data_IF_984059855479
#
_entry.id   IF_984059855479
#
_cell.length_a   1.000
_cell.length_b   1.000
_cell.length_c   1.000
_cell.angle_alpha   90.00
_cell.angle_beta   90.00
_cell.angle_gamma   90.00
#
_symmetry.space_group_name_H-M   'P 1'
#
loop_
_entity.id
_entity.type
_entity.pdbx_description
1 polymer ?
#
# COMPACT_ATOMS: atom_id res chain seq x y z
N UNK A 1 24.37 -0.69 -2.13
CA UNK A 1 24.03 -1.94 -1.74
C UNK A 1 22.57 -2.39 -1.65
N UNK A 2 21.78 -3.48 -2.13
CA UNK A 2 20.37 -3.94 -2.18
C UNK A 2 20.31 -3.71 -0.55
N UNK A 3 19.38 -3.05 -0.07
CA UNK A 3 19.13 -2.66 1.59
C UNK A 3 17.54 -3.66 1.46
N UNK A 4 17.57 -4.63 2.49
CA UNK A 4 16.50 -6.00 2.58
C UNK A 4 15.29 -5.39 2.43
N UNK A 5 14.76 -4.04 2.74
CA UNK A 5 13.67 -3.34 2.00
C UNK A 5 13.28 -3.52 0.74
N UNK A 6 14.37 -3.17 0.14
CA UNK A 6 14.14 -3.33 -1.53
C UNK A 6 14.33 -4.64 -1.96
N UNK A 7 15.28 -5.10 -1.54
CA UNK A 7 14.59 -6.72 -1.86
C UNK A 7 13.02 -7.39 -1.53
N UNK A 8 12.77 -7.09 -0.64
CA UNK A 8 11.56 -7.88 -0.05
C UNK A 8 10.50 -6.39 -0.96
N UNK A 9 10.43 -5.54 -1.22
CA UNK A 9 9.37 -4.68 -2.26
C UNK A 9 9.70 -5.47 -3.35
N UNK A 10 10.79 -5.89 -4.74
CA UNK A 10 10.37 -6.51 -5.38
C UNK A 10 9.93 -7.89 -4.91
N UNK A 11 10.27 -8.29 -4.27
CA UNK A 11 9.41 -9.68 -4.04
C UNK A 11 7.70 -9.50 -4.11
N UNK A 12 7.58 -8.49 -3.12
CA UNK A 12 5.86 -8.16 -2.93
C UNK A 12 5.41 -8.04 -4.25
N UNK A 13 6.16 -6.92 -5.27
CA UNK A 13 6.09 -6.71 -6.47
C UNK A 13 5.71 -7.87 -7.77
N UNK A 14 6.40 -8.83 -7.48
CA UNK A 14 6.61 -9.71 -8.50
C UNK A 14 5.33 -10.69 -8.24
N UNK A 15 5.07 -10.78 -6.91
CA UNK A 15 3.87 -11.33 -6.46
C UNK A 15 2.22 -10.89 -6.46
N UNK A 16 2.23 -9.41 -6.62
CA UNK A 16 1.16 -8.80 -7.24
C UNK A 16 1.04 -8.72 -8.87
N UNK A 17 2.15 -8.52 -9.48
CA UNK A 17 2.19 -8.93 -10.72
C UNK A 17 1.50 -10.23 -11.00
N UNK A 18 1.98 -11.52 -10.22
CA UNK A 18 1.32 -12.98 -10.80
C UNK A 18 -0.11 -12.57 -10.52
N UNK A 19 -0.41 -11.90 -9.52
CA UNK A 19 -2.03 -12.09 -8.73
C UNK A 19 -2.47 -11.53 -10.18
N UNK A 20 -2.41 -10.53 -10.70
CA UNK A 20 -3.38 -9.49 -11.59
C UNK A 20 -2.79 -10.78 -13.07
N UNK A 21 -2.22 -11.18 -13.50
CA UNK A 21 -2.06 -11.79 -14.57
C UNK A 21 -2.95 -13.34 -14.57
N UNK A 22 -3.20 -13.96 -13.12
CA UNK A 22 -4.19 -14.70 -13.08
C UNK A 22 -5.38 -14.31 -13.31
N UNK A 23 -5.74 -13.29 -13.36
CA UNK A 23 -7.52 -12.61 -13.58
C UNK A 23 -7.66 -12.55 -14.92
N UNK A 24 -6.10 -12.40 -15.52
CA UNK A 24 -6.26 -12.08 -17.64
C UNK A 24 -6.35 -13.43 -17.95
N UNK A 25 -5.91 -14.31 -17.33
CA UNK A 25 -5.39 -15.74 -18.29
C UNK A 25 -6.69 -16.87 -17.63
N UNK A 26 -7.12 -16.92 -16.22
CA UNK A 26 -8.35 -18.10 -16.21
C UNK A 26 -9.60 -17.76 -16.71
N UNK A 27 -10.06 -18.30 -15.94
CA UNK A 27 -11.87 -18.97 -15.86
C UNK A 27 -12.37 -17.73 -15.34
N UNK A 28 -13.50 -16.76 -15.33
CA UNK A 28 -13.62 -15.81 -14.54
C UNK A 28 -14.58 -16.17 -13.65
N UNK A 29 -14.37 -16.41 -12.20
CA UNK A 29 -14.95 -16.57 -11.09
C UNK A 29 -14.81 -15.25 -10.62
N UNK A 30 -15.69 -14.19 -10.66
CA UNK A 30 -15.68 -13.21 -10.18
C UNK A 30 -15.19 -12.78 -8.85
N UNK A 31 -15.55 -13.64 -7.70
CA UNK A 31 -15.26 -13.41 -6.41
C UNK A 31 -13.83 -13.81 -6.34
N UNK A 32 -12.97 -14.78 -7.31
CA UNK A 32 -11.86 -15.05 -6.97
C UNK A 32 -10.77 -14.07 -7.56
N UNK A 33 -11.38 -13.64 -8.60
CA UNK A 33 -10.44 -12.63 -9.03
C UNK A 33 -10.55 -11.15 -7.94
N UNK A 34 -11.87 -11.20 -7.59
CA UNK A 34 -12.05 -9.68 -6.40
C UNK A 34 -11.17 -9.85 -5.15
N UNK A 35 -10.91 -11.47 -5.37
CA UNK A 35 -9.78 -11.79 -3.92
C UNK A 35 -8.56 -11.15 -4.57
N UNK A 36 -8.00 -11.67 -5.71
CA UNK A 36 -6.97 -11.63 -6.37
C UNK A 36 -6.52 -10.14 -6.44
N UNK A 37 -7.22 -9.33 -6.98
CA UNK A 37 -7.37 -7.69 -6.94
C UNK A 37 -6.95 -7.37 -5.73
N UNK A 38 -7.62 -7.84 -4.78
CA UNK A 38 -7.16 -7.28 -3.09
C UNK A 38 -5.81 -7.46 -2.89
N UNK A 39 -5.11 -8.71 -2.97
CA UNK A 39 -4.00 -9.35 -2.75
C UNK A 39 -3.03 -8.77 -3.31
N UNK A 40 -3.35 -8.61 -5.03
CA UNK A 40 -1.69 -7.64 -5.49
C UNK A 40 -2.08 -6.07 -5.04
N UNK A 41 -2.98 -5.59 -4.59
CA UNK A 41 -3.42 -3.96 -3.95
C UNK A 41 -2.83 -3.99 -3.04
N UNK A 42 -2.65 -4.93 -2.01
CA UNK A 42 -2.10 -4.68 -0.68
C UNK A 42 -0.89 -4.84 -0.87
N UNK A 43 -0.12 -5.98 -1.86
CA UNK A 43 1.09 -6.16 -1.83
C UNK A 43 2.03 -5.06 -2.80
N UNK A 44 1.30 -4.28 -3.47
CA UNK A 44 1.65 -3.22 -4.00
C UNK A 44 1.89 -1.94 -2.66
N UNK A 45 0.60 -1.65 -2.10
CA UNK A 45 0.53 -0.71 -1.11
C UNK A 45 1.94 -0.80 -0.34
N UNK A 46 2.04 -2.32 -0.07
CA UNK A 46 3.18 -2.89 0.63
C UNK A 46 4.94 -2.58 0.25
N UNK A 47 4.52 -2.35 -0.79
CA UNK A 47 5.91 -2.62 -1.68
C UNK A 47 6.26 -0.72 -2.32
N UNK A 48 5.74 0.17 -1.90
CA UNK A 48 5.36 1.49 -2.31
C UNK A 48 6.22 1.95 -1.06
N UNK A 49 5.42 1.59 0.37
CA UNK A 49 6.02 1.62 1.51
C UNK A 49 7.74 1.15 1.58
N UNK A 50 7.99 0.29 1.60
CA UNK A 50 9.28 -0.29 1.26
C UNK A 50 10.38 0.33 0.18
N UNK A 51 9.84 0.93 -0.17
CA UNK A 51 10.86 1.30 -2.10
C UNK A 51 10.43 2.66 -1.20
N UNK A 52 9.93 3.33 -0.70
CA UNK A 52 9.93 4.75 0.38
C UNK A 52 10.78 5.17 1.39
N UNK A 53 11.14 3.47 2.06
CA UNK A 53 11.97 3.72 2.99
C UNK A 53 13.33 3.39 2.53
N UNK A 54 13.36 2.58 1.59
CA UNK A 54 14.68 2.87 0.81
C UNK A 54 14.91 4.07 0.10
N UNK A 55 14.53 4.64 -0.56
CA UNK A 55 14.59 6.09 -0.61
C UNK A 55 14.79 6.95 -0.01
N UNK A 56 14.05 7.08 1.32
CA UNK A 56 14.38 7.83 2.64
C UNK A 56 15.78 7.83 3.02
N UNK A 57 16.22 6.02 3.16
CA UNK A 57 17.83 6.18 4.03
C UNK A 57 18.94 6.30 2.59
N UNK A 58 18.62 6.13 1.30
CA UNK A 58 19.38 7.21 0.47
C UNK A 58 19.48 8.48 -0.16
N UNK A 59 18.77 9.54 1.22
CA UNK A 59 18.97 10.78 1.20
C UNK A 59 17.42 11.47 0.14
N UNK A 60 16.56 10.52 -0.02
CA UNK A 60 15.64 11.33 -0.60
C UNK A 60 14.52 12.16 0.09
N UNK A 61 14.68 13.43 -0.38
CA UNK A 61 13.27 14.06 0.25
C UNK A 61 11.60 13.69 0.05
N UNK A 62 10.99 13.90 1.48
CA UNK A 62 9.40 13.33 1.19
C UNK A 62 8.78 14.18 -0.03
N UNK A 63 9.03 15.38 -0.21
CA UNK A 63 8.52 16.33 -1.69
C UNK A 63 9.27 15.54 -2.58
N UNK A 64 10.32 15.10 -2.77
CA UNK A 64 11.08 14.28 -4.08
C UNK A 64 10.23 12.66 -4.35
N UNK A 65 10.11 12.68 -3.09
CA UNK A 65 8.62 11.50 -2.92
C UNK A 65 7.61 10.99 -3.25
N UNK A 66 7.13 12.08 -3.01
CA UNK A 66 5.84 12.71 -3.24
C UNK A 66 5.50 13.35 -5.08
N UNK A 67 6.49 13.62 -5.36
CA UNK A 67 6.57 14.14 -6.93
C UNK A 67 6.33 12.92 -7.49
N UNK A 68 7.47 11.66 -7.54
CA UNK A 68 7.19 10.79 -8.23
C UNK A 68 5.85 9.54 -7.71
N UNK A 69 5.15 9.87 -6.94
CA UNK A 69 3.90 9.11 -6.62
C UNK A 69 2.57 9.81 -7.04
N UNK A 70 3.06 11.21 -7.86
CA UNK A 70 1.92 12.03 -8.14
C UNK A 70 1.20 12.41 -6.59
N UNK A 71 1.81 12.48 -5.33
CA UNK A 71 0.92 13.01 -4.21
C UNK A 71 1.98 14.25 -3.25
N UNK A 72 1.33 14.94 -2.65
CA UNK A 72 1.96 16.03 -1.62
C UNK A 72 2.96 15.23 -0.65
N UNK A 73 4.41 15.62 -0.62
CA UNK A 73 5.33 15.51 0.31
C UNK A 73 4.23 14.81 1.45
N UNK A 74 3.87 15.84 2.22
CA UNK A 74 3.22 15.62 3.37
C UNK A 74 2.12 14.47 3.17
N UNK A 75 1.33 13.89 2.19
CA UNK A 75 0.85 12.84 2.28
C UNK A 75 1.61 12.03 2.57
N UNK A 76 2.83 11.40 1.89
CA UNK A 76 3.74 10.52 1.94
C UNK A 76 4.47 10.32 3.58
N UNK A 77 4.65 11.28 3.97
CA UNK A 77 5.58 11.19 5.49
C UNK A 77 4.31 10.65 6.13
N UNK A 78 2.32 11.26 6.24
CA UNK A 78 1.75 10.92 7.27
C UNK A 78 1.45 9.47 6.86
N UNK A 79 1.72 8.82 5.20
CA UNK A 79 1.26 7.57 5.42
C UNK A 79 2.05 6.63 5.94
N UNK A 80 4.02 6.96 5.78
CA UNK A 80 5.21 6.62 6.55
C UNK A 80 4.61 6.42 8.00
N UNK A 81 4.31 7.35 8.73
CA UNK A 81 3.61 7.23 10.24
C UNK A 81 2.54 6.17 10.49
N UNK A 82 1.34 6.54 9.89
CA UNK A 82 0.90 5.46 10.08
C UNK A 82 1.06 4.41 10.34
N UNK A 83 1.99 3.90 8.49
CA UNK A 83 2.22 2.38 8.55
C UNK A 83 3.18 1.84 9.96
N UNK A 84 4.49 3.22 10.76
CA UNK A 84 5.21 2.96 11.24
C UNK A 84 4.33 2.85 12.85
N UNK A 85 3.27 3.19 12.99
CA UNK A 85 2.34 3.38 14.43
C UNK A 85 1.88 1.59 14.17
N UNK A 86 1.25 1.30 13.11
CA UNK A 86 0.45 0.23 13.07
C UNK A 86 1.72 -1.12 13.10
N UNK A 87 2.96 -0.94 12.88
CA UNK A 87 4.09 -1.96 12.91
C UNK A 87 4.38 -1.84 14.14
N UNK A 88 4.29 -0.73 14.67
CA UNK A 88 4.44 -0.97 16.44
C UNK A 88 3.38 -1.73 17.41
N UNK A 89 2.40 -1.50 16.67
CA UNK A 89 1.05 -1.64 17.10
C UNK A 89 1.20 -3.81 17.07
N UNK A 90 1.34 -4.11 15.73
CA UNK A 90 1.57 -5.37 15.90
C UNK A 90 2.42 -5.77 16.47
N UNK A 91 3.36 -5.47 16.70
CA UNK A 91 5.24 -6.04 17.23
C UNK A 91 4.48 -6.16 19.34
N UNK A 92 3.86 -5.20 19.35
CA UNK A 92 3.73 -4.71 21.22
C UNK A 92 2.01 -5.97 21.38
N UNK A 93 1.25 -5.89 20.41
CA UNK A 93 0.07 -7.20 20.06
C UNK A 93 0.43 -8.99 20.39
N UNK A 94 1.64 -8.98 19.18
CA UNK A 94 2.59 -9.99 19.40
C UNK A 94 3.52 -10.14 20.61
N UNK A 95 3.75 -9.38 21.50
CA UNK A 95 4.49 -9.58 22.87
C UNK A 95 3.92 -10.00 23.69
N UNK A 96 1.93 -9.33 23.98
CA UNK A 96 1.62 -9.37 24.90
C UNK A 96 0.38 -10.69 24.49
N UNK A 97 0.61 -11.28 23.30
CA UNK A 97 -0.52 -12.10 22.58
C UNK A 97 -1.72 -11.56 22.77
N UNK A 98 -1.56 -10.15 22.75
CA UNK A 98 -3.26 -9.40 22.44
C UNK A 98 -3.76 -9.53 20.81
N UNK A 99 -4.80 -9.29 20.74
CA UNK A 99 -5.70 -8.83 19.42
C UNK A 99 -5.05 -8.03 19.07
N UNK A 100 -4.97 -7.96 17.96
CA UNK A 100 -4.72 -6.82 16.82
C UNK A 100 -5.59 -5.96 16.80
N UNK A 101 -5.22 -4.36 17.10
CA UNK A 101 -6.20 -3.37 17.19
C UNK A 101 -6.85 -3.35 16.13
N UNK A 102 -7.79 -3.73 15.00
CA UNK A 102 -8.76 -3.46 13.67
C UNK A 102 -9.29 -2.21 14.01
N UNK A 103 -8.60 -1.44 13.86
CA UNK A 103 -9.29 0.20 12.91
C UNK A 103 -9.24 -0.12 11.74
N UNK A 104 -9.92 -0.26 11.18
CA UNK A 104 -10.31 -0.45 9.70
C UNK A 104 -10.94 1.08 9.45
N UNK A 105 -9.92 1.92 9.00
CA UNK A 105 -11.17 3.44 8.79
C UNK A 105 -12.09 3.10 8.01
N UNK A 106 -13.37 3.40 8.22
CA UNK A 106 -14.06 3.44 7.60
C UNK A 106 -14.09 4.62 5.75
N UNK A 107 -13.81 3.69 5.05
CA UNK A 107 -13.74 4.49 3.78
C UNK A 107 -14.84 4.87 3.51
N UNK A 108 -15.41 5.75 3.97
CA UNK A 108 -16.96 5.81 3.43
C UNK A 108 -16.41 6.85 1.81
N UNK A 109 -16.95 5.75 1.06
CA UNK A 109 -17.15 6.48 -0.54
C UNK A 109 -17.99 7.52 -0.66
N UNK A 110 -17.25 8.56 -0.47
CA UNK A 110 -17.95 9.60 -1.42
C UNK A 110 -17.67 9.95 -2.68
N UNK A 111 -18.62 9.08 -3.45
CA UNK A 111 -19.22 9.56 -4.33
C UNK A 111 -19.76 10.76 -4.82
N UNK A 112 -18.70 11.86 -4.73
CA UNK A 112 -19.19 12.95 -5.26
C UNK A 112 -19.29 13.29 -6.96
N UNK A 113 -19.90 12.14 -7.63
CA UNK A 113 -20.34 13.28 -9.13
C UNK A 113 -20.70 14.32 -9.07
N UNK A 114 -19.63 15.51 -8.65
CA UNK A 114 -19.88 17.00 -9.12
C UNK A 114 -20.44 16.65 -10.97
N UNK A 115 -21.28 16.03 -11.46
CA UNK A 115 -22.10 16.57 -11.98
C UNK A 115 -22.02 18.03 -11.76
N UNK A 116 -21.42 19.11 -12.77
CA UNK A 116 -21.63 20.03 -13.09
C UNK A 116 -22.38 20.53 -14.32
N UNK A 117 -23.68 20.65 -13.74
CA UNK A 117 -24.30 21.69 -14.40
C UNK A 117 -22.99 22.98 -15.44
N UNK A 118 -23.50 22.63 -17.27
CA UNK A 118 -23.13 23.93 -17.64
C UNK A 118 -23.61 23.79 -19.12
N UNK A 119 -24.41 24.26 -19.55
CA UNK A 119 -24.99 24.35 -21.00
C UNK A 119 -25.82 23.39 -21.59
#
# INVERSE_FOLDING_TARGET
>A
MSTEAGSRARVLTAWAIRSMDSTRRGPQEPLTALRALRHARDNVDAAIGLWTDAARSEGASWARIGHELDVTGQAVRQAALRREALQRARQEAAQWRMPLPVRLPRIAWRLSRRRKTAA
#
